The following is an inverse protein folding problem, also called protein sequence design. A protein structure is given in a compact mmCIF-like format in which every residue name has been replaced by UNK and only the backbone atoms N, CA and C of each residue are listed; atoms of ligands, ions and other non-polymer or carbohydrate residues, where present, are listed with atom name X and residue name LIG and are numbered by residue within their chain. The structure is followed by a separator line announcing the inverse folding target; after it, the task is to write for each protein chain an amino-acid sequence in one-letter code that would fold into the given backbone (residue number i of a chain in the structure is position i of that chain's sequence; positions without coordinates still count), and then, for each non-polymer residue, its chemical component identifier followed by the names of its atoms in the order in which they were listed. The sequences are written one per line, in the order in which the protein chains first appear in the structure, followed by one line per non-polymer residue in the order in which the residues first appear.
data_IF_561300661310
#
_entry.id   IF_561300661310
#
_cell.length_a   1.000
_cell.length_b   1.000
_cell.length_c   1.000
_cell.angle_alpha   90.00
_cell.angle_beta   90.00
_cell.angle_gamma   90.00
#
_symmetry.space_group_name_H-M   'P 1'
#
loop_
_entity.id
_entity.type
_entity.pdbx_description
1 polymer ?
#
# COMPACT_ATOMS: atom_id res chain seq x y z
N UNK A 1 -2.43 28.22 -3.83
CA UNK A 1 -2.80 27.74 -5.50
C UNK A 1 -2.01 26.06 -5.62
N UNK A 2 -1.99 25.05 -4.69
CA UNK A 2 -1.18 23.91 -4.68
C UNK A 2 -1.67 22.65 -5.34
N UNK A 3 -3.19 23.14 -5.56
CA UNK A 3 -3.78 21.83 -5.82
C UNK A 3 -4.00 21.36 -7.81
N UNK A 4 -3.38 22.53 -8.61
CA UNK A 4 -3.15 21.56 -10.00
C UNK A 4 -1.84 20.52 -10.13
N UNK A 5 -0.67 21.31 -9.00
CA UNK A 5 0.61 20.61 -8.96
C UNK A 5 0.61 19.36 -8.38
N UNK A 6 -0.43 19.22 -7.56
CA UNK A 6 -0.93 17.93 -6.66
C UNK A 6 -1.35 16.71 -7.80
N UNK A 7 -2.21 17.56 -8.17
CA UNK A 7 -3.53 16.66 -9.58
C UNK A 7 -2.68 16.26 -10.43
N UNK A 8 -1.51 17.08 -11.33
CA UNK A 8 -0.85 16.77 -12.05
C UNK A 8 0.06 15.39 -11.54
N UNK A 9 0.94 15.72 -10.50
CA UNK A 9 1.64 14.78 -9.63
C UNK A 9 1.12 13.47 -9.61
N UNK A 10 -0.06 13.11 -9.58
CA UNK A 10 -1.16 12.11 -8.92
C UNK A 10 -1.25 11.63 -10.55
N UNK A 11 -1.64 12.29 -11.85
CA UNK A 11 -1.58 11.51 -12.71
C UNK A 11 -0.39 11.21 -13.59
N UNK A 12 0.57 11.99 -13.01
CA UNK A 12 1.79 11.22 -13.87
C UNK A 12 2.19 10.00 -12.88
N UNK A 13 1.99 9.83 -11.67
CA UNK A 13 2.00 8.88 -11.06
C UNK A 13 1.67 7.73 -11.00
N UNK A 14 0.50 7.76 -12.01
CA UNK A 14 -0.82 6.80 -12.21
C UNK A 14 -0.26 7.00 -13.33
N UNK A 15 0.17 7.33 -14.55
CA UNK A 15 0.82 7.20 -15.72
C UNK A 15 1.63 6.06 -15.68
N UNK A 16 3.18 6.67 -14.73
CA UNK A 16 4.10 5.97 -14.62
C UNK A 16 3.99 4.32 -14.04
N UNK A 17 3.03 4.48 -13.18
CA UNK A 17 2.86 2.98 -12.34
C UNK A 17 1.64 2.53 -13.81
N UNK A 18 0.82 2.80 -14.55
CA UNK A 18 0.05 1.79 -15.30
C UNK A 18 1.72 1.41 -16.48
N UNK A 19 2.45 2.39 -16.94
CA UNK A 19 3.93 2.00 -17.97
C UNK A 19 4.29 0.84 -16.91
N UNK A 20 4.72 1.17 -15.89
CA UNK A 20 5.58 0.22 -15.34
C UNK A 20 4.96 -1.54 -15.17
N UNK A 21 3.44 -1.44 -14.91
CA UNK A 21 2.35 -2.73 -15.17
C UNK A 21 2.33 -3.31 -16.30
N UNK A 22 2.23 -2.42 -17.38
CA UNK A 22 2.42 -2.63 -19.11
C UNK A 22 3.80 -3.25 -19.13
N UNK A 23 5.07 -2.62 -18.78
CA UNK A 23 6.51 -3.50 -18.57
C UNK A 23 6.54 -4.22 -17.93
N UNK A 24 5.46 -4.63 -17.19
CA UNK A 24 5.97 -6.09 -16.40
C UNK A 24 6.88 -5.84 -14.82
N UNK A 25 7.09 -4.32 -14.80
CA UNK A 25 7.76 -4.20 -13.82
C UNK A 25 7.55 -3.82 -12.59
N UNK A 26 8.26 -4.32 -11.44
CA UNK A 26 7.28 -3.58 -10.29
C UNK A 26 8.57 -2.43 -9.29
N UNK A 27 7.60 -1.77 -8.82
CA UNK A 27 8.27 -0.75 -7.85
C UNK A 27 9.28 -0.42 -7.08
N UNK A 28 10.42 -0.59 -7.19
CA UNK A 28 11.15 -0.77 -5.88
C UNK A 28 10.87 -2.11 -4.59
N UNK A 29 11.43 -3.10 -5.19
CA UNK A 29 11.27 -4.50 -4.53
C UNK A 29 12.00 -4.59 -3.56
N UNK A 30 13.02 -3.70 -3.49
CA UNK A 30 14.49 -4.09 -2.74
C UNK A 30 14.41 -5.65 -2.97
N UNK A 31 15.51 -6.16 -1.94
CA UNK A 31 15.97 -7.15 -1.43
C UNK A 31 15.03 -8.13 -0.16
N UNK A 32 13.49 -7.61 0.00
CA UNK A 32 12.59 -7.76 0.64
C UNK A 32 11.63 -8.62 0.20
N UNK A 33 10.84 -9.58 0.81
CA UNK A 33 9.70 -9.94 0.65
C UNK A 33 8.46 -9.02 0.03
N UNK A 34 8.01 -9.39 -0.72
CA UNK A 34 6.83 -8.71 -1.35
C UNK A 34 5.76 -9.40 -1.22
N UNK A 35 4.66 -8.42 -0.67
CA UNK A 35 2.91 -8.69 -0.46
C UNK A 35 1.85 -8.51 -0.90
N UNK A 36 0.93 -8.69 -2.05
CA UNK A 36 0.23 -8.30 -2.66
C UNK A 36 -0.96 -7.91 -1.73
N UNK A 37 -1.65 -6.87 -2.32
CA UNK A 37 -3.12 -6.53 -1.92
C UNK A 37 -3.98 -5.83 -3.02
N UNK A 38 -3.60 -6.12 -3.94
CA UNK A 38 -4.65 -5.83 -5.61
C UNK A 38 -5.39 -6.44 -5.43
N UNK A 39 -5.31 -7.97 -5.42
CA UNK A 39 -6.50 -8.73 -5.80
C UNK A 39 -7.62 -8.14 -5.28
N UNK A 40 -8.15 -8.33 -3.38
CA UNK A 40 -9.08 -7.82 -3.67
C UNK A 40 -9.73 -6.39 -4.37
N UNK A 41 -9.05 -5.59 -5.16
CA UNK A 41 -9.77 -4.26 -5.62
C UNK A 41 -10.01 -4.99 -6.81
N UNK A 42 -9.14 -5.75 -7.99
CA UNK A 42 -9.52 -5.97 -9.31
C UNK A 42 -10.86 -5.82 -9.53
N UNK A 43 -11.97 -7.13 -8.88
CA UNK A 43 -13.19 -7.26 -9.39
C UNK A 43 -14.12 -5.78 -9.65
N UNK A 44 -14.04 -5.16 -8.49
CA UNK A 44 -14.41 -3.76 -8.21
C UNK A 44 -14.05 -3.01 -9.56
N UNK A 45 -12.49 -2.25 -9.57
CA UNK A 45 -11.93 -1.79 -11.21
C UNK A 45 -12.41 -2.82 -12.58
N UNK A 46 -12.53 -3.54 -11.99
CA UNK A 46 -12.97 -4.36 -13.30
C UNK A 46 -13.99 -3.93 -13.75
N UNK A 47 -15.31 -4.45 -12.74
CA UNK A 47 -16.65 -3.06 -12.91
C UNK A 47 -16.71 -2.68 -13.23
N UNK A 48 -16.18 -1.37 -13.21
CA UNK A 48 -16.08 -0.10 -13.13
C UNK A 48 -15.90 0.20 -14.78
N UNK A 49 -14.84 -0.44 -14.83
CA UNK A 49 -14.37 -0.11 -16.70
C UNK A 49 -15.22 -0.56 -17.64
N UNK A 50 -15.77 -1.99 -16.83
CA UNK A 50 -16.96 -2.55 -17.71
C UNK A 50 -17.86 -1.24 -17.97
N UNK A 51 -18.88 -0.86 -17.25
CA UNK A 51 -19.64 -0.03 -16.93
C UNK A 51 -19.21 1.13 -17.79
N UNK A 52 -18.19 1.56 -17.67
CA UNK A 52 -17.73 2.97 -18.59
C UNK A 52 -17.82 2.62 -20.04
N UNK A 53 -17.10 1.51 -19.90
CA UNK A 53 -17.41 0.77 -21.77
C UNK A 53 -19.00 0.95 -22.17
N UNK A 54 -19.65 0.25 -21.18
CA UNK A 54 -21.08 0.03 -22.13
C UNK A 54 -22.00 1.72 -22.01
N UNK A 55 -21.59 2.30 -21.14
CA UNK A 55 -21.74 3.79 -21.28
C UNK A 55 -21.17 4.48 -22.26
N UNK A 56 -20.46 4.30 -22.54
CA UNK A 56 -19.52 4.72 -24.27
C UNK A 56 -20.50 3.97 -25.07
N UNK A 57 -20.91 3.33 -25.24
CA UNK A 57 -21.66 2.56 -26.13
C UNK A 57 -23.01 3.26 -25.99
N UNK A 58 -23.88 3.75 -25.17
CA UNK A 58 -25.08 3.96 -25.07
C UNK A 58 -24.79 5.54 -25.46
N UNK A 59 -23.70 6.09 -25.04
CA UNK A 59 -23.62 7.58 -25.27
C UNK A 59 -23.14 7.50 -26.68
N UNK A 60 -22.83 6.69 -27.41
CA UNK A 60 -22.56 6.86 -29.03
C UNK A 60 -23.89 6.38 -29.61
N UNK A 61 -24.29 5.94 -29.54
CA UNK A 61 -26.24 5.56 -30.00
C UNK A 61 -26.56 7.15 -29.63
N UNK A 62 -26.61 7.52 -28.19
CA UNK A 62 -27.72 8.50 -27.83
C UNK A 62 -27.10 9.97 -28.28
N UNK A 63 -25.63 10.54 -28.55
CA UNK A 63 -25.12 11.17 -29.22
C UNK A 63 -24.74 10.86 -30.88
N UNK A 64 -25.64 10.36 -31.68
CA UNK A 64 -25.15 10.01 -33.11
C UNK A 64 -25.03 11.33 -34.08
N UNK A 65 -25.90 12.10 -33.51
CA UNK A 65 -26.51 13.25 -34.33
C UNK A 65 -25.76 14.44 -34.26
N UNK A 66 -24.92 14.34 -32.98
CA UNK A 66 -24.24 15.52 -32.87
C UNK A 66 -22.74 14.89 -32.16
N UNK A 67 -22.02 14.60 -33.54
CA UNK A 67 -20.57 14.41 -33.30
C UNK A 67 -19.65 15.48 -32.99
N UNK A 68 -19.26 16.63 -32.48
CA UNK A 68 -18.72 17.31 -31.60
C UNK A 68 -18.77 16.72 -30.08
N UNK A 69 -20.67 16.46 -29.64
CA UNK A 69 -20.33 16.43 -28.24
C UNK A 69 -20.33 14.93 -28.19
N UNK A 70 -20.38 13.92 -28.94
CA UNK A 70 -19.61 12.67 -28.97
C UNK A 70 -18.08 12.47 -28.86
N UNK A 71 -17.65 12.83 -29.57
CA UNK A 71 -16.23 12.72 -29.97
C UNK A 71 -16.06 13.82 -28.30
N UNK A 72 -16.08 13.92 -27.57
CA UNK A 72 -15.76 15.22 -26.13
C UNK A 72 -15.99 14.16 -25.51
N UNK A 73 -17.42 13.42 -25.28
CA UNK A 73 -17.90 12.03 -23.97
C UNK A 73 -16.70 10.92 -24.33
N UNK A 74 -16.79 10.72 -25.53
CA UNK A 74 -15.37 9.54 -26.05
C UNK A 74 -14.17 9.85 -25.29
N UNK A 75 -13.47 10.77 -25.17
CA UNK A 75 -12.31 11.43 -24.78
C UNK A 75 -12.37 11.14 -23.54
N UNK A 76 -13.37 11.74 -22.87
CA UNK A 76 -13.33 11.42 -21.35
C UNK A 76 -13.60 10.20 -21.06
N UNK A 77 -14.47 9.48 -21.31
CA UNK A 77 -14.72 8.07 -21.09
C UNK A 77 -13.16 7.13 -21.59
N UNK A 78 -12.46 7.47 -22.05
CA UNK A 78 -11.27 6.48 -22.50
C UNK A 78 -10.81 7.14 -21.74
N UNK A 79 -10.24 8.72 -21.26
CA UNK A 79 -9.68 8.90 -20.06
C UNK A 79 -10.31 8.53 -19.01
N UNK A 80 -11.01 8.12 -18.45
CA UNK A 80 -11.48 7.30 -17.00
C UNK A 80 -11.27 6.27 -16.78
N UNK A 81 -11.53 5.11 -18.53
CA UNK A 81 -11.43 4.08 -18.24
C UNK A 81 -9.43 3.73 -17.83
N UNK A 82 -8.77 4.64 -18.67
CA UNK A 82 -7.05 4.93 -18.56
C UNK A 82 -6.84 4.98 -16.93
N UNK A 83 -7.73 6.21 -15.82
CA UNK A 83 -7.46 6.23 -14.75
C UNK A 83 -7.64 5.10 -13.89
N UNK A 84 -8.81 4.55 -14.28
CA UNK A 84 -9.34 3.51 -13.36
C UNK A 84 -8.27 1.85 -13.41
N UNK A 85 -7.95 2.03 -15.04
CA UNK A 85 -6.61 0.92 -15.11
C UNK A 85 -5.31 1.44 -14.14
N UNK A 86 -5.21 2.97 -14.64
CA UNK A 86 -4.10 3.28 -13.62
C UNK A 86 -3.82 2.77 -12.36
N UNK A 87 -5.16 3.49 -11.81
CA UNK A 87 -4.92 3.00 -10.09
C UNK A 87 -4.88 1.80 -10.03
N UNK A 88 -5.32 0.46 -10.41
CA UNK A 88 -5.20 -0.89 -10.72
C UNK A 88 -3.78 -1.13 -10.51
N UNK A 89 -3.35 -0.77 -11.59
CA UNK A 89 -2.27 -0.79 -11.85
C UNK A 89 -1.01 -0.57 -10.62
N UNK A 90 -1.31 0.89 -10.40
CA UNK A 90 -0.78 1.21 -9.53
C UNK A 90 -0.42 0.71 -7.90
N UNK A 91 -1.78 0.27 -7.83
CA UNK A 91 -2.32 -1.16 -6.45
C UNK A 91 -1.25 -2.00 -6.69
N UNK A 92 -0.79 -2.79 -8.00
CA UNK A 92 -0.35 -3.89 -8.57
C UNK A 92 1.34 -3.90 -8.10
N UNK A 93 1.25 -2.79 -9.01
CA UNK A 93 3.31 -2.36 -9.06
C UNK A 93 3.60 -2.06 -7.85
N UNK A 94 3.29 -1.74 -6.39
CA UNK A 94 3.70 -1.16 -5.09
C UNK A 94 3.08 -2.07 -4.26
N UNK A 95 3.57 -3.42 -3.97
CA UNK A 95 3.32 -4.23 -3.05
C UNK A 95 3.61 -3.84 -1.81
N UNK A 96 3.58 -4.18 -0.26
CA UNK A 96 3.67 -4.35 0.30
C UNK A 96 5.15 -5.19 0.47
N UNK A 97 6.23 -4.33 1.25
CA UNK A 97 7.48 -4.77 1.40
C UNK A 97 8.19 -5.10 2.77
N UNK A 98 8.37 -6.66 3.03
CA UNK A 98 9.17 -6.68 4.55
C UNK A 98 10.49 -7.00 4.34
N UNK A 99 11.43 -5.91 4.66
CA UNK A 99 12.83 -6.27 4.98
C UNK A 99 13.14 -6.91 6.11
N UNK A 100 14.49 -6.86 6.39
CA UNK A 100 14.67 -7.41 7.40
C UNK A 100 14.73 -7.08 8.85
N UNK A 101 14.74 -5.64 8.74
CA UNK A 101 14.40 -4.89 9.75
C UNK A 101 13.09 -3.77 10.04
N UNK A 102 12.63 -3.68 9.28
CA UNK A 102 11.56 -2.98 8.69
C UNK A 102 10.19 -3.15 8.02
N UNK A 103 8.84 -3.74 8.34
CA UNK A 103 8.02 -3.54 6.92
C UNK A 103 7.33 -2.05 6.43
N UNK A 104 7.26 -2.24 5.42
CA UNK A 104 7.09 -0.92 4.61
C UNK A 104 5.59 -1.15 3.91
N UNK A 105 4.48 -0.65 4.70
CA UNK A 105 3.11 -0.89 4.29
C UNK A 105 2.66 0.57 2.93
N UNK A 106 2.55 0.41 1.59
CA UNK A 106 2.18 1.08 0.28
C UNK A 106 1.08 0.87 0.53
N UNK A 107 0.24 1.79 -0.24
CA UNK A 107 -1.49 2.10 -0.77
C UNK A 107 -1.11 2.93 -1.73
N UNK A 108 -0.70 2.39 -2.99
CA UNK A 108 -0.06 3.10 -4.59
C UNK A 108 0.37 4.39 -4.46
N UNK A 109 0.07 5.67 -4.44
CA UNK A 109 0.36 6.88 -4.31
C UNK A 109 0.44 7.56 -3.14
N UNK A 110 -0.40 7.15 -2.30
CA UNK A 110 -1.80 7.60 -1.44
C UNK A 110 -0.99 7.62 0.27
N UNK A 111 -0.43 6.25 0.24
CA UNK A 111 0.48 6.15 1.72
C UNK A 111 1.39 4.85 1.64
N UNK A 112 2.69 5.45 1.99
CA UNK A 112 4.29 5.49 2.35
C UNK A 112 4.23 5.17 3.82
N UNK A 113 3.84 4.03 4.46
CA UNK A 113 4.23 4.42 6.22
C UNK A 113 5.22 2.85 6.09
N UNK A 114 6.68 3.23 7.08
CA UNK A 114 7.63 2.35 7.11
C UNK A 114 7.46 2.09 8.65
N UNK A 115 7.50 1.02 8.79
CA UNK A 115 7.46 0.60 10.32
C UNK A 115 8.51 -0.46 10.97
N UNK A 116 9.49 0.07 11.52
CA UNK A 116 10.42 -0.48 12.51
C UNK A 116 10.04 -1.89 13.02
N UNK A 117 10.44 -2.98 12.87
CA UNK A 117 9.89 -4.19 13.19
C UNK A 117 10.34 -4.16 14.96
N UNK A 118 11.08 -3.40 15.77
CA UNK A 118 11.02 -3.16 16.98
C UNK A 118 10.22 -2.66 17.48
N UNK A 119 9.36 -1.98 17.28
CA UNK A 119 8.09 -1.45 17.52
C UNK A 119 7.02 -2.20 17.43
N UNK A 120 7.19 -3.21 16.82
CA UNK A 120 6.00 -3.89 16.66
C UNK A 120 5.67 -5.05 18.03
N UNK A 121 4.25 -4.76 18.40
CA UNK A 121 4.00 -5.45 20.24
C UNK A 121 3.66 -6.65 19.61
N UNK A 122 2.75 -6.45 18.69
CA UNK A 122 1.71 -7.65 18.65
C UNK A 122 1.05 -7.67 17.43
N UNK A 123 0.81 -8.95 16.15
CA UNK A 123 0.56 -8.63 14.96
C UNK A 123 -0.35 -10.09 14.74
N UNK A 124 -1.75 -10.16 14.29
CA UNK A 124 -2.65 -10.63 13.64
C UNK A 124 -3.67 -10.95 12.81
N UNK A 125 -4.11 -11.85 12.06
CA UNK A 125 -4.95 -12.06 11.05
C UNK A 125 -6.43 -11.43 11.70
N UNK A 126 -6.64 -10.22 11.40
CA UNK A 126 -8.37 -9.95 11.52
C UNK A 126 -8.68 -9.18 10.38
N UNK A 127 -9.81 -9.99 10.02
CA UNK A 127 -10.80 -9.43 8.84
C UNK A 127 -11.88 -8.79 9.22
N UNK A 128 -11.51 -7.38 9.21
CA UNK A 128 -12.58 -6.17 9.38
C UNK A 128 -13.91 -5.68 8.50
N UNK A 129 -14.89 -5.40 8.08
CA UNK A 129 -15.45 -4.75 7.31
C UNK A 129 -16.13 -3.50 7.82
N UNK A 130 -15.86 -3.53 9.22
CA UNK A 130 -16.71 -1.45 9.86
C UNK A 130 -15.43 -1.21 10.32
N UNK A 131 -15.30 -0.13 10.09
CA UNK A 131 -14.26 0.62 10.06
C UNK A 131 -14.23 1.91 11.34
N UNK A 132 -14.47 2.50 12.35
CA UNK A 132 -14.77 3.56 13.27
C UNK A 132 -13.96 3.92 13.11
N UNK A 133 -13.14 5.33 12.55
CA UNK A 133 -12.14 6.02 12.51
C UNK A 133 -12.00 6.72 14.31
N UNK A 134 -10.80 5.73 14.63
CA UNK A 134 -10.62 5.99 16.21
C UNK A 134 -8.91 6.70 16.03
N UNK A 135 -9.19 8.71 16.92
CA UNK A 135 -7.63 8.79 16.85
C UNK A 135 -6.40 7.71 17.23
N UNK A 136 -5.74 7.74 16.82
CA UNK A 136 -4.72 6.70 16.65
C UNK A 136 -4.38 4.98 15.93
N UNK A 137 -5.67 5.14 15.12
CA UNK A 137 -5.59 4.32 14.11
C UNK A 137 -5.75 4.58 12.93
N UNK A 138 -4.65 3.74 11.91
CA UNK A 138 -4.79 4.11 10.98
C UNK A 138 -5.34 2.79 10.20
N UNK A 139 -6.43 2.71 9.07
CA UNK A 139 -7.33 1.88 8.13
C UNK A 139 -6.88 2.29 7.06
N UNK A 140 -6.16 1.40 6.49
CA UNK A 140 -5.55 1.03 5.00
C UNK A 140 -6.41 0.10 4.40
N UNK A 141 -7.78 0.12 4.16
CA UNK A 141 -8.94 -0.33 3.64
C UNK A 141 -8.78 -0.87 2.07
N UNK A 142 -8.79 -2.01 1.61
CA UNK A 142 -9.30 -2.48 0.36
C UNK A 142 -10.49 -2.75 0.35
N UNK A 143 -11.34 -2.43 -0.71
CA UNK A 143 -12.60 -2.65 -1.05
C UNK A 143 -13.49 -2.83 0.51
N UNK A 144 -13.65 -1.88 1.39
CA UNK A 144 -14.47 -2.12 2.51
C UNK A 144 -13.61 -2.76 3.34
N UNK A 145 -12.62 -3.85 3.36
CA UNK A 145 -12.01 -5.05 3.86
C UNK A 145 -10.84 -4.48 4.52
N UNK A 146 -10.04 -4.47 5.61
CA UNK A 146 -8.51 -5.56 6.27
C UNK A 146 -8.55 -6.25 6.80
N UNK A 147 -7.80 -7.30 6.68
CA UNK A 147 -6.84 -8.49 6.97
C UNK A 147 -5.83 -8.51 7.72
N UNK A 148 -5.56 -8.03 8.19
CA UNK A 148 -4.58 -7.59 9.00
C UNK A 148 -4.55 -6.54 10.23
N UNK A 149 -4.66 -6.66 11.30
CA UNK A 149 -4.38 -5.62 12.50
C UNK A 149 -2.32 -5.56 13.12
N UNK A 150 -1.87 -5.01 13.33
CA UNK A 150 -0.81 -4.72 13.52
C UNK A 150 -0.71 -3.53 15.20
N UNK A 151 -0.25 -4.36 15.89
CA UNK A 151 -0.28 -3.21 17.29
C UNK A 151 1.15 -2.56 17.50
N UNK A 152 1.62 -1.49 17.47
CA UNK A 152 2.95 -0.98 17.73
C UNK A 152 3.27 -0.58 19.39
N UNK A 153 4.36 -1.00 19.90
CA UNK A 153 4.47 -0.45 21.47
C UNK A 153 4.79 0.97 21.41
N UNK A 154 5.28 1.79 20.51
CA UNK A 154 5.37 3.09 20.27
C UNK A 154 4.50 3.30 19.17
N UNK A 155 4.18 4.98 19.62
CA UNK A 155 4.14 5.83 18.23
C UNK A 155 4.34 6.08 17.31
N UNK A 156 4.15 5.60 15.85
CA UNK A 156 5.10 5.85 14.78
C UNK A 156 4.67 6.75 13.99
N UNK A 157 5.39 7.92 13.39
CA UNK A 157 4.96 9.19 12.87
C UNK A 157 4.15 8.94 11.40
N UNK A 158 3.23 8.87 10.91
CA UNK A 158 2.45 9.01 9.86
C UNK A 158 2.81 10.05 9.34
N UNK A 159 2.92 10.18 7.98
CA UNK A 159 2.58 11.72 7.28
C UNK A 159 1.76 11.17 5.85
N UNK A 160 0.82 12.02 5.81
CA UNK A 160 -0.75 12.21 5.20
C UNK A 160 0.13 12.58 3.78
N UNK A 161 -0.88 12.51 2.61
CA UNK A 161 -0.84 12.60 1.48
C UNK A 161 -0.27 14.30 1.43
N UNK A 162 -1.15 14.51 2.32
CA UNK A 162 -1.07 16.26 2.90
C UNK A 162 -0.20 16.79 3.62
N UNK A 163 0.97 16.10 3.63
CA UNK A 163 2.07 16.53 4.83
C UNK A 163 1.73 16.57 6.47
N UNK A 164 0.62 15.87 6.72
CA UNK A 164 0.34 16.58 8.29
C UNK A 164 0.32 15.17 8.61
N UNK A 165 1.36 15.53 10.01
CA UNK A 165 1.92 14.40 10.33
C UNK A 165 0.73 13.82 11.86
N UNK A 166 0.84 12.09 11.71
CA UNK A 166 -0.45 11.66 12.48
C UNK A 166 0.61 10.36 13.06
N UNK A 167 0.87 10.60 14.79
CA UNK A 167 0.89 9.32 15.23
C UNK A 167 0.15 8.13 15.42
N UNK A 168 0.61 7.28 15.25
CA UNK A 168 -0.14 6.04 14.91
C UNK A 168 0.26 5.04 15.49
N UNK A 169 -0.48 4.47 16.67
CA UNK A 169 -1.06 3.09 17.30
C UNK A 169 -0.92 1.82 17.07
N UNK A 170 -1.81 1.90 16.11
CA UNK A 170 -2.41 0.41 15.29
C UNK A 170 -2.71 0.92 14.19
N UNK A 171 -1.79 -0.24 13.36
CA UNK A 171 -2.30 -0.25 11.72
C UNK A 171 -2.92 -1.59 11.32
N UNK A 172 -3.85 -1.09 11.12
CA UNK A 172 -5.25 -2.40 9.67
C UNK A 172 -4.89 -2.18 8.74
N UNK A 173 -4.52 -3.29 8.13
CA UNK A 173 -4.49 -2.82 6.33
C UNK A 173 -4.53 -4.40 5.71
N UNK A 174 -4.98 -3.91 4.53
CA UNK A 174 -5.45 -5.83 3.70
C UNK A 174 -3.88 -6.48 3.27
N UNK A 175 -3.94 -7.57 2.94
CA UNK A 175 -2.67 -8.32 2.42
C UNK A 175 -3.76 -9.90 1.79
N UNK A 176 -3.23 -10.32 0.74
CA UNK A 176 -3.68 -10.98 -0.04
C UNK A 176 -3.32 -12.43 0.71
N UNK A 177 -2.19 -12.57 0.78
CA UNK A 177 -1.71 -13.27 1.98
C UNK A 177 -1.32 -13.27 3.68
N UNK A 178 -2.83 -12.84 3.66
CA UNK A 178 -2.27 -12.31 5.02
C UNK A 178 -1.74 -13.46 6.30
N UNK A 179 -2.12 -15.04 5.77
CA UNK A 179 -1.25 -15.39 7.33
C UNK A 179 -0.26 -15.72 7.36
N UNK A 180 0.51 -16.02 5.47
CA UNK A 180 2.24 -16.05 4.98
C UNK A 180 2.78 -14.41 6.08
N UNK A 181 1.61 -13.49 5.54
CA UNK A 181 2.66 -11.97 6.34
C UNK A 181 2.95 -12.12 7.39
N UNK A 182 1.78 -12.43 7.94
CA UNK A 182 1.70 -12.85 9.66
C UNK A 182 2.73 -13.84 10.31
N UNK A 183 2.41 -14.41 9.43
CA UNK A 183 4.17 -16.04 9.82
C UNK A 183 5.39 -15.06 9.89
N UNK A 184 5.27 -14.22 8.86
CA UNK A 184 6.92 -13.82 8.34
C UNK A 184 6.96 -12.75 9.14
N UNK A 185 6.17 -12.07 9.25
CA UNK A 185 6.58 -10.56 10.20
C UNK A 185 6.85 -11.01 11.52
N UNK A 186 5.95 -12.04 12.18
CA UNK A 186 6.42 -12.67 13.30
C UNK A 186 7.83 -13.63 13.59
N UNK A 187 7.93 -14.18 12.60
CA UNK A 187 9.58 -14.62 12.56
C UNK A 187 10.71 -13.39 12.35
N UNK A 188 10.69 -12.34 11.92
CA UNK A 188 11.55 -11.15 11.95
C UNK A 188 11.57 -10.48 12.82
N UNK A 189 10.52 -10.35 13.63
CA UNK A 189 10.26 -9.44 14.69
C UNK A 189 11.05 -10.42 16.19
N UNK A 190 11.00 -11.92 16.11
CA UNK A 190 11.47 -12.76 16.80
C UNK A 190 13.01 -12.67 16.21
N UNK A 191 13.46 -12.68 15.51
CA UNK A 191 15.24 -12.20 15.04
C UNK A 191 15.61 -11.15 15.62
N UNK A 192 14.83 -10.25 15.44
CA UNK A 192 15.11 -8.62 15.99
C UNK A 192 15.59 -8.76 17.44
N UNK A 193 14.33 -9.15 18.00
CA UNK A 193 14.26 -9.05 19.50
C UNK A 193 15.18 -10.29 20.00
N UNK A 194 16.11 -11.89 19.44
CA UNK A 194 16.81 -12.00 19.92
C UNK A 194 18.97 -11.61 19.54
N UNK A 195 18.81 -10.96 18.25
CA UNK A 195 19.76 -10.04 17.84
C UNK A 195 20.04 -9.10 19.08
N UNK A 196 19.24 -8.23 20.09
CA UNK A 196 19.10 -7.46 20.75
C UNK A 196 19.09 -7.97 22.13
N UNK A 197 19.12 -9.10 22.37
CA UNK A 197 19.06 -9.77 23.76
C UNK A 197 20.72 -10.60 23.67
N UNK A 198 21.23 -10.98 22.58
CA UNK A 198 22.33 -11.46 21.96
C UNK A 198 23.16 -10.56 23.44
N UNK A 199 24.11 -11.05 24.04
CA UNK A 199 24.73 -10.06 24.66
C UNK A 199 26.30 -9.47 23.76
N UNK A 200 26.37 -8.57 23.99
CA UNK A 200 27.72 -7.66 23.02
C UNK A 200 28.83 -8.68 24.10
N UNK A 201 29.94 -9.21 22.72
CA UNK A 201 30.70 -10.02 23.22
C UNK A 201 31.79 -9.11 23.67
N UNK A 202 32.12 -8.80 25.12
CA UNK A 202 32.74 -7.92 25.87
C UNK A 202 34.00 -9.26 25.15
N UNK A 203 35.28 -8.30 24.80
CA UNK A 203 36.27 -9.73 25.30
C UNK A 203 36.96 -9.40 26.93
N UNK A 204 36.72 -11.25 26.77
CA UNK A 204 37.59 -11.44 28.27
C UNK A 204 38.58 -11.00 28.91
N UNK A 205 38.73 -10.67 29.68
CA UNK A 205 39.54 -9.63 30.29
C UNK A 205 40.91 -11.15 30.31
N UNK A 206 42.16 -11.14 30.02
CA UNK A 206 43.78 -11.75 29.76
C UNK A 206 43.60 -12.36 31.12
N UNK A 207 43.50 -14.11 31.47
CA UNK A 207 43.53 -14.22 33.04
C UNK A 207 45.13 -13.88 32.97
N UNK A 208 45.09 -13.02 34.58
CA UNK A 208 46.74 -13.04 35.00
C UNK A 208 47.08 -14.24 35.29
N UNK A 209 48.60 -13.76 34.43
CA UNK A 209 49.84 -15.21 34.78
C UNK A 209 50.22 -14.23 36.19
N UNK A 210 50.64 -15.03 37.00
CA UNK A 210 51.37 -15.41 37.93
C UNK A 210 53.10 -15.70 37.70
N UNK A 211 53.91 -14.47 38.75
CA UNK A 211 55.03 -14.42 38.04
C UNK A 211 55.96 -15.59 38.17
#
# INVERSE_FOLDING_TARGET
MRTPLVLARHELRLLVSLALWVARRRHETGSGTAFGYARGQGPVMFGLAFVCVVESIAMAVLLRDYPAVHRVVFILDVYTIVLVVGMHAASVVRPHVLDAGSLRIRRAAHVDLRIPLEKVDSVRRELRTTHQRADGELDVVIGAQTSVTLELTEPVAHFTSLGRRRDVRLVRFHADDADRLVREVRREVQAVRQARTAPSALPSPLPDQPA
#
